data_IF_614268899655
#
_entry.id   IF_614268899655
#
_cell.length_a   1.000
_cell.length_b   1.000
_cell.length_c   1.000
_cell.angle_alpha   90.00
_cell.angle_beta   90.00
_cell.angle_gamma   90.00
#
_symmetry.space_group_name_H-M   'P 1'
#
loop_
_entity.id
_entity.type
_entity.pdbx_description
1 polymer ?
#
# COMPACT_ATOMS: atom_id res chain seq x y z
N UNK A 1 55.18 -52.39 53.66
CA UNK A 1 53.45 -51.72 53.34
C UNK A 1 53.12 -50.36 53.81
N UNK A 2 53.87 -49.28 52.83
CA UNK A 2 52.75 -47.99 52.87
C UNK A 2 52.38 -47.31 51.67
N UNK A 3 51.82 -47.09 51.22
CA UNK A 3 50.96 -46.59 49.80
C UNK A 3 51.45 -45.64 49.08
N UNK A 4 51.96 -45.40 48.32
CA UNK A 4 52.23 -44.55 47.43
C UNK A 4 50.55 -43.79 46.98
N UNK A 5 50.15 -42.59 47.20
CA UNK A 5 49.10 -41.59 47.49
C UNK A 5 49.29 -41.35 45.47
N UNK A 6 48.32 -42.35 44.95
CA UNK A 6 48.26 -41.71 43.76
C UNK A 6 47.47 -40.41 43.40
N UNK A 7 47.90 -39.66 42.47
CA UNK A 7 47.37 -38.47 42.17
C UNK A 7 46.09 -38.34 40.95
N UNK A 8 44.91 -38.17 41.63
CA UNK A 8 43.75 -38.29 40.75
C UNK A 8 43.58 -36.87 40.64
N UNK A 9 44.53 -36.30 38.92
CA UNK A 9 44.07 -34.95 38.27
C UNK A 9 42.50 -35.34 38.07
N UNK A 10 41.82 -34.37 39.33
CA UNK A 10 40.65 -33.91 38.29
C UNK A 10 40.67 -33.01 36.95
N UNK A 11 40.81 -33.99 35.80
CA UNK A 11 40.43 -33.09 34.53
C UNK A 11 39.13 -32.61 34.31
N UNK A 12 39.36 -31.29 34.94
CA UNK A 12 37.88 -30.12 34.72
C UNK A 12 37.87 -29.82 33.10
N UNK A 13 37.28 -31.32 32.49
CA UNK A 13 37.07 -30.49 31.31
C UNK A 13 36.22 -29.58 31.10
N UNK A 14 36.36 -28.76 30.94
CA UNK A 14 35.26 -27.58 31.00
C UNK A 14 35.01 -27.81 29.34
N UNK A 15 34.30 -28.18 29.21
CA UNK A 15 33.13 -28.27 28.30
C UNK A 15 32.07 -26.95 28.47
N UNK A 16 33.35 -26.23 28.06
CA UNK A 16 32.71 -24.96 27.59
C UNK A 16 32.54 -25.06 26.16
N UNK A 17 31.55 -25.86 25.83
CA UNK A 17 30.64 -25.78 24.39
C UNK A 17 30.43 -24.35 24.43
N UNK A 18 31.21 -23.40 23.74
CA UNK A 18 31.00 -22.51 22.94
C UNK A 18 29.96 -22.53 22.54
N UNK A 19 28.43 -22.36 22.81
CA UNK A 19 27.43 -21.99 22.51
C UNK A 19 27.68 -20.54 21.31
N UNK A 20 28.39 -20.88 20.76
CA UNK A 20 28.06 -20.05 19.60
C UNK A 20 26.92 -20.07 18.49
N UNK A 21 25.83 -19.82 19.02
CA UNK A 21 24.50 -19.94 18.40
C UNK A 21 25.08 -18.69 17.65
N UNK A 22 25.52 -19.56 16.38
CA UNK A 22 25.68 -18.79 15.08
C UNK A 22 24.40 -17.95 15.10
N UNK A 23 23.83 -16.93 14.94
CA UNK A 23 22.58 -16.40 14.91
C UNK A 23 22.61 -16.38 12.99
N UNK A 24 21.27 -17.07 13.32
CA UNK A 24 20.91 -17.92 11.82
C UNK A 24 20.59 -16.32 11.31
N UNK A 25 20.82 -16.18 9.63
CA UNK A 25 20.40 -15.07 9.24
C UNK A 25 19.17 -15.84 8.13
N UNK A 26 18.46 -15.15 7.65
CA UNK A 26 17.37 -15.32 6.56
C UNK A 26 17.22 -14.65 5.61
N UNK A 27 17.50 -14.50 4.32
CA UNK A 27 17.56 -13.96 3.06
C UNK A 27 16.37 -13.85 2.88
N UNK A 28 16.05 -12.28 2.25
CA UNK A 28 14.68 -12.05 1.66
C UNK A 28 14.67 -11.61 0.12
N UNK A 29 14.19 -11.35 -0.64
CA UNK A 29 13.95 -10.68 -1.85
C UNK A 29 12.49 -9.57 -1.71
N UNK A 30 13.03 -8.09 -2.76
CA UNK A 30 12.17 -7.50 -2.77
C UNK A 30 12.16 -7.76 -4.51
N UNK A 31 11.70 -7.88 -5.41
CA UNK A 31 11.40 -7.37 -6.48
C UNK A 31 9.97 -6.42 -7.39
N UNK A 32 10.18 -6.04 -8.05
CA UNK A 32 8.83 -5.51 -8.88
C UNK A 32 9.62 -4.92 -9.75
N UNK A 33 8.14 -4.06 -10.50
CA UNK A 33 8.35 -3.36 -11.90
C UNK A 33 8.00 -1.88 -11.32
N UNK A 34 9.10 -0.51 -11.50
CA UNK A 34 8.55 0.69 -10.66
C UNK A 34 7.97 1.75 -12.80
N UNK A 35 7.08 2.23 -12.69
CA UNK A 35 6.53 3.25 -13.66
C UNK A 35 6.34 4.69 -13.23
N UNK A 36 6.35 5.42 -14.15
CA UNK A 36 6.28 6.97 -13.65
C UNK A 36 4.66 7.04 -13.69
N UNK A 37 3.99 6.41 -14.71
CA UNK A 37 2.10 6.43 -14.92
C UNK A 37 2.01 5.26 -14.84
N UNK A 38 0.55 5.02 -15.56
CA UNK A 38 0.05 3.87 -15.76
C UNK A 38 0.96 2.92 -17.31
N UNK A 39 1.43 3.93 -17.89
CA UNK A 39 2.21 3.50 -19.36
C UNK A 39 3.47 3.52 -19.26
N UNK A 40 3.98 4.65 -18.49
CA UNK A 40 5.36 4.75 -18.84
C UNK A 40 6.45 4.19 -17.82
N UNK A 41 6.99 3.10 -18.59
CA UNK A 41 8.57 2.29 -17.62
C UNK A 41 9.09 3.53 -17.01
N UNK A 42 10.38 3.58 -15.57
CA UNK A 42 11.11 4.31 -15.21
C UNK A 42 12.34 3.53 -15.30
N UNK A 43 13.32 4.05 -15.52
CA UNK A 43 14.73 3.18 -16.11
C UNK A 43 15.78 3.90 -15.20
N UNK A 44 16.72 3.29 -15.27
CA UNK A 44 17.51 3.74 -14.22
C UNK A 44 17.21 4.73 -12.64
N UNK A 45 16.30 4.20 -12.33
CA UNK A 45 15.68 4.76 -11.21
C UNK A 45 16.44 3.85 -10.18
N UNK A 46 17.05 4.83 -8.72
CA UNK A 46 17.37 3.90 -7.50
C UNK A 46 16.11 3.79 -6.74
N UNK A 47 15.71 2.39 -6.13
CA UNK A 47 14.89 2.14 -5.60
C UNK A 47 15.58 1.18 -4.21
N UNK A 48 15.24 1.95 -3.23
CA UNK A 48 15.48 1.50 -1.59
C UNK A 48 14.52 1.10 -0.32
N UNK A 49 15.34 -0.26 0.08
CA UNK A 49 14.34 -0.24 0.95
C UNK A 49 14.79 0.20 2.41
N UNK A 50 14.33 1.34 2.59
CA UNK A 50 14.41 1.72 4.44
C UNK A 50 13.80 1.34 5.36
N UNK A 51 14.69 0.55 6.46
CA UNK A 51 14.07 0.18 7.55
C UNK A 51 13.38 1.15 8.30
N UNK A 52 12.21 1.38 8.85
CA UNK A 52 11.96 2.11 10.10
C UNK A 52 12.43 1.99 11.28
N UNK A 53 12.99 0.76 11.47
CA UNK A 53 13.36 0.15 12.88
C UNK A 53 12.32 -0.73 12.85
N UNK A 54 12.88 -1.33 14.53
CA UNK A 54 12.08 -2.39 15.06
C UNK A 54 12.39 -2.43 16.67
N UNK A 55 11.75 -3.90 17.24
CA UNK A 55 11.74 -3.83 18.61
C UNK A 55 13.71 -3.69 19.62
N UNK A 56 14.22 -4.34 18.50
CA UNK A 56 15.28 -4.38 18.73
C UNK A 56 16.71 -3.38 18.36
N UNK A 57 16.18 -2.56 17.18
CA UNK A 57 17.07 -1.64 16.67
C UNK A 57 16.01 -0.43 16.24
N UNK A 58 16.49 0.76 16.55
CA UNK A 58 16.00 2.10 16.63
C UNK A 58 16.40 2.70 15.70
N UNK A 59 17.41 2.38 14.84
CA UNK A 59 17.79 3.29 13.55
C UNK A 59 17.33 3.21 12.40
N UNK A 60 16.85 3.95 11.97
CA UNK A 60 16.43 4.03 10.15
C UNK A 60 17.49 3.72 9.43
N UNK A 61 17.66 2.73 8.37
CA UNK A 61 18.59 2.53 7.69
C UNK A 61 18.11 2.22 6.64
N UNK A 62 19.11 2.36 4.96
CA UNK A 62 19.25 1.73 3.73
C UNK A 62 19.38 0.26 3.80
N UNK A 63 18.56 -0.81 4.07
CA UNK A 63 18.91 -2.35 3.81
C UNK A 63 19.15 -2.86 3.08
N UNK A 64 18.90 -2.59 1.90
CA UNK A 64 18.48 -2.73 0.72
C UNK A 64 18.45 -1.73 -0.87
N UNK A 65 18.86 -1.91 -1.98
CA UNK A 65 18.57 -1.07 -3.05
C UNK A 65 19.11 -2.07 -4.10
N UNK A 66 17.97 -1.44 -5.32
CA UNK A 66 18.23 -1.61 -6.71
C UNK A 66 18.03 -0.60 -8.02
N UNK A 67 19.01 -0.43 -8.75
CA UNK A 67 18.78 0.61 -9.96
C UNK A 67 17.56 -0.36 -11.04
N UNK A 68 16.71 0.04 -11.57
CA UNK A 68 15.67 -0.62 -12.42
C UNK A 68 16.28 -0.60 -13.64
N UNK A 69 15.95 -2.00 -14.26
CA UNK A 69 16.71 -1.66 -15.85
C UNK A 69 15.99 -0.81 -16.90
N UNK A 70 16.21 -1.47 -18.11
CA UNK A 70 15.39 -0.84 -19.43
C UNK A 70 13.67 -1.27 -19.53
N UNK A 71 13.74 -2.33 -18.42
CA UNK A 71 11.79 -2.71 -18.50
C UNK A 71 11.26 -2.30 -17.15
N UNK A 72 12.32 -1.19 -16.67
CA UNK A 72 11.67 -0.71 -15.20
C UNK A 72 11.76 -1.59 -14.05
N UNK A 73 11.98 -2.81 -14.13
CA UNK A 73 12.16 -3.86 -13.15
C UNK A 73 13.65 -4.25 -12.56
N UNK A 74 12.85 -3.94 -10.98
CA UNK A 74 14.26 -4.19 -10.53
C UNK A 74 14.23 -5.20 -9.05
N UNK A 75 15.06 -5.52 -8.35
CA UNK A 75 15.43 -6.91 -7.69
C UNK A 75 16.29 -6.73 -6.82
N UNK A 76 16.25 -7.04 -5.22
CA UNK A 76 17.52 -7.03 -4.91
C UNK A 76 17.24 -7.57 -3.34
N UNK A 77 18.13 -8.20 -2.50
CA UNK A 77 17.98 -8.91 -1.57
C UNK A 77 18.81 -8.48 -0.17
N UNK A 78 18.07 -8.36 1.22
CA UNK A 78 18.45 -7.75 2.28
C UNK A 78 18.62 -9.41 3.15
N UNK A 79 19.41 -9.40 4.18
CA UNK A 79 19.58 -10.14 5.60
C UNK A 79 18.86 -9.71 6.96
N UNK A 80 18.25 -10.06 7.31
CA UNK A 80 18.23 -10.47 8.67
C UNK A 80 18.43 -11.00 9.14
N UNK A 81 18.90 -11.28 11.01
CA UNK A 81 18.94 -12.06 12.02
C UNK A 81 17.79 -13.07 12.22
N UNK A 82 17.69 -13.68 13.18
CA UNK A 82 16.46 -14.53 13.24
C UNK A 82 16.11 -13.78 14.37
N UNK A 83 14.59 -13.77 14.31
CA UNK A 83 13.92 -13.00 15.40
C UNK A 83 13.83 -10.99 14.89
N UNK A 84 14.54 -10.65 13.97
CA UNK A 84 14.61 -9.03 13.60
C UNK A 84 12.94 -8.71 13.09
N UNK A 85 12.27 -8.17 14.14
CA UNK A 85 10.81 -8.13 13.46
C UNK A 85 11.24 -6.05 12.98
N UNK A 86 10.04 -5.69 12.06
CA UNK A 86 10.29 -4.62 11.90
C UNK A 86 9.22 -3.42 10.50
N UNK A 87 9.25 -2.68 10.36
CA UNK A 87 8.69 -1.90 9.22
C UNK A 87 9.10 -1.44 8.77
N UNK A 88 9.20 -1.24 7.14
CA UNK A 88 9.57 -0.75 6.20
C UNK A 88 9.27 0.16 4.94
N UNK A 89 9.52 0.93 4.38
CA UNK A 89 8.86 1.67 3.58
C UNK A 89 10.66 1.45 2.18
N UNK A 90 9.54 1.23 0.72
CA UNK A 90 10.51 1.40 -0.40
C UNK A 90 10.48 2.82 -0.70
N UNK A 91 11.42 3.15 -1.08
CA UNK A 91 11.32 4.95 -1.43
C UNK A 91 12.50 4.58 -2.93
N UNK A 92 12.03 5.97 -3.55
CA UNK A 92 12.76 6.26 -5.16
C UNK A 92 14.14 7.23 -4.34
N UNK A 93 14.95 7.17 -4.14
CA UNK A 93 16.15 8.04 -4.34
C UNK A 93 16.35 8.60 -5.09
N UNK A 94 16.12 10.30 -5.15
CA UNK A 94 16.29 11.61 -6.23
C UNK A 94 17.92 12.14 -5.75
N UNK A 95 18.34 13.40 -6.18
CA UNK A 95 19.73 13.77 -6.05
C UNK A 95 19.07 14.51 -4.69
N UNK A 96 18.05 15.53 -4.55
CA UNK A 96 17.46 15.98 -3.48
C UNK A 96 17.26 15.40 -2.46
N UNK A 97 17.24 13.95 -2.14
CA UNK A 97 16.44 13.40 -1.18
C UNK A 97 15.85 12.29 -1.65
N UNK A 98 14.67 11.76 -1.04
CA UNK A 98 13.93 10.69 -1.69
C UNK A 98 12.29 10.59 -1.52
N UNK A 99 11.67 10.04 -2.35
CA UNK A 99 9.94 9.94 -2.34
C UNK A 99 9.87 8.73 -2.20
N UNK A 100 8.64 8.37 -0.75
CA UNK A 100 8.07 7.13 -0.38
C UNK A 100 7.05 6.38 -1.68
N UNK A 101 7.49 5.27 -2.31
CA UNK A 101 6.87 4.37 -3.23
C UNK A 101 5.43 4.00 -2.47
N UNK A 102 5.63 3.19 -1.35
CA UNK A 102 5.22 2.41 -0.58
C UNK A 102 5.44 1.93 0.86
N UNK A 103 4.72 2.36 1.89
CA UNK A 103 5.16 2.08 3.39
C UNK A 103 4.67 1.12 3.65
N UNK A 104 4.57 0.79 5.50
CA UNK A 104 3.76 -0.55 6.08
C UNK A 104 4.60 -2.20 5.13
N UNK A 105 5.71 -2.11 4.50
CA UNK A 105 6.05 -2.88 4.33
C UNK A 105 6.73 -4.29 5.54
N UNK A 106 6.12 -5.30 5.86
CA UNK A 106 6.81 -6.14 6.95
C UNK A 106 7.90 -6.49 6.75
N UNK A 107 9.01 -6.92 7.38
CA UNK A 107 10.48 -6.66 7.02
C UNK A 107 10.03 -8.44 7.32
N UNK A 108 11.32 -9.40 6.21
CA UNK A 108 11.19 -10.86 6.65
C UNK A 108 10.31 -11.76 5.49
N UNK A 109 9.81 -10.58 4.82
CA UNK A 109 8.73 -10.86 3.73
C UNK A 109 9.51 -11.14 1.93
N UNK A 110 9.35 -12.04 1.16
CA UNK A 110 9.48 -11.72 -0.31
C UNK A 110 8.16 -11.32 -1.25
N UNK A 111 9.17 -9.74 -1.25
CA UNK A 111 7.97 -9.56 -2.19
C UNK A 111 7.66 -9.21 -3.55
N UNK A 112 6.86 -9.63 -4.27
CA UNK A 112 6.73 -8.67 -5.64
C UNK A 112 5.94 -7.85 -5.59
N UNK A 113 6.47 -6.55 -5.89
CA UNK A 113 5.47 -5.56 -6.59
C UNK A 113 5.45 -5.14 -7.74
N UNK A 114 4.31 -3.78 -7.81
CA UNK A 114 4.21 -3.20 -9.49
C UNK A 114 3.63 -1.93 -8.62
N UNK A 115 4.24 -0.79 -9.48
CA UNK A 115 4.61 0.81 -8.47
C UNK A 115 4.68 1.68 -9.40
N UNK A 116 4.04 3.08 -9.29
CA UNK A 116 3.93 3.69 -9.59
C UNK A 116 4.09 4.85 -9.05
N UNK A 117 4.91 6.37 -9.75
CA UNK A 117 4.89 7.49 -9.08
C UNK A 117 3.53 8.53 -8.92
N UNK A 118 2.30 7.83 -9.95
CA UNK A 118 1.63 8.80 -10.37
C UNK A 118 0.15 7.54 -10.26
N UNK A 119 -0.02 6.86 -9.59
CA UNK A 119 -1.17 6.01 -9.59
C UNK A 119 -2.19 5.79 -9.43
N UNK A 120 -2.69 6.12 -10.95
CA UNK A 120 -4.39 6.60 -11.33
C UNK A 120 -5.38 5.94 -11.45
N UNK A 121 -6.85 5.80 -10.89
CA UNK A 121 -7.53 5.02 -10.62
C UNK A 121 -8.69 5.86 -11.60
N UNK A 122 -9.26 4.67 -12.42
CA UNK A 122 -10.66 5.21 -13.36
C UNK A 122 -11.78 4.99 -12.70
N UNK A 123 -12.43 5.24 -12.53
CA UNK A 123 -13.97 4.85 -12.08
C UNK A 123 -14.95 5.71 -13.07
N UNK A 124 -15.86 4.64 -13.43
CA UNK A 124 -16.97 5.16 -14.43
C UNK A 124 -17.97 5.04 -13.45
N UNK A 125 -18.97 6.12 -12.85
CA UNK A 125 -20.12 6.45 -12.23
C UNK A 125 -21.36 6.30 -13.35
N UNK A 126 -22.17 5.07 -12.85
CA UNK A 126 -23.28 4.75 -13.43
C UNK A 126 -24.42 5.35 -12.53
N UNK A 127 -25.32 5.13 -13.40
CA UNK A 127 -27.25 5.79 -12.77
C UNK A 127 -27.99 4.67 -13.12
N UNK A 128 -28.82 4.02 -12.15
CA UNK A 128 -29.57 2.75 -11.99
C UNK A 128 -31.04 3.53 -11.16
N UNK A 129 -31.98 2.35 -11.19
CA UNK A 129 -32.80 2.88 -10.40
C UNK A 129 -34.17 3.09 -10.85
N UNK A 130 -35.18 3.15 -10.20
CA UNK A 130 -36.77 3.25 -11.07
C UNK A 130 -36.95 5.50 -11.02
N UNK A 131 -36.64 5.57 -10.25
CA UNK A 131 -36.86 7.21 -10.26
C UNK A 131 -36.10 7.78 -11.36
N UNK A 132 -37.33 8.28 -11.85
CA UNK A 132 -36.74 9.28 -12.92
C UNK A 132 -36.54 10.79 -12.46
N UNK A 133 -35.57 11.15 -12.69
CA UNK A 133 -35.19 12.78 -12.22
C UNK A 133 -35.98 13.76 -13.40
N UNK A 134 -36.75 14.69 -12.58
CA UNK A 134 -37.01 16.25 -12.95
C UNK A 134 -36.36 16.90 -13.86
N UNK A 135 -36.59 17.35 -15.11
CA UNK A 135 -35.48 18.22 -15.75
C UNK A 135 -35.10 19.60 -14.88
N UNK A 136 -35.22 19.54 -14.02
CA UNK A 136 -34.54 20.97 -12.74
C UNK A 136 -33.84 20.16 -11.69
N UNK A 137 -34.02 18.84 -11.81
CA UNK A 137 -33.72 17.69 -10.95
C UNK A 137 -31.77 18.15 -10.86
N UNK A 138 -31.00 18.22 -10.37
CA UNK A 138 -29.30 18.03 -10.20
C UNK A 138 -28.97 16.91 -9.28
N UNK A 139 -28.58 15.65 -10.11
CA UNK A 139 -27.63 14.90 -9.03
C UNK A 139 -26.19 15.64 -8.91
N UNK A 140 -25.94 15.51 -7.53
CA UNK A 140 -24.61 15.99 -6.84
C UNK A 140 -23.88 14.61 -6.80
N UNK A 141 -22.74 14.37 -6.53
CA UNK A 141 -21.74 13.17 -6.50
C UNK A 141 -20.33 13.91 -5.70
N UNK A 142 -19.81 12.99 -5.04
CA UNK A 142 -18.24 13.11 -4.98
C UNK A 142 -17.67 11.69 -4.31
N UNK A 143 -16.43 11.25 -4.27
CA UNK A 143 -15.58 10.25 -3.74
C UNK A 143 -14.89 10.68 -2.87
N UNK A 144 -14.74 9.95 -1.68
CA UNK A 144 -13.83 10.45 0.18
C UNK A 144 -12.19 10.45 -0.16
N UNK A 145 -11.94 11.60 0.40
CA UNK A 145 -10.58 11.74 0.31
C UNK A 145 -10.30 12.64 -1.14
N UNK A 146 -11.66 13.16 -2.08
CA UNK A 146 -11.45 13.36 -3.34
C UNK A 146 -11.88 15.29 -2.18
N UNK A 147 -11.23 16.01 -2.89
CA UNK A 147 -11.91 17.87 -2.86
C UNK A 147 -12.75 18.16 -3.86
N UNK A 148 -13.12 17.16 -4.89
CA UNK A 148 -14.36 17.71 -5.98
C UNK A 148 -15.29 17.13 -5.47
N UNK A 149 -16.11 18.10 -6.28
CA UNK A 149 -17.69 17.71 -5.99
C UNK A 149 -18.13 17.80 -7.42
N UNK A 150 -19.01 17.27 -7.96
CA UNK A 150 -19.51 16.82 -9.07
C UNK A 150 -21.01 16.58 -9.07
N UNK A 151 -21.92 17.46 -10.31
CA UNK A 151 -22.89 17.39 -10.57
C UNK A 151 -23.63 16.95 -12.43
N UNK A 152 -24.35 16.62 -12.02
CA UNK A 152 -25.59 16.24 -13.61
C UNK A 152 -26.97 16.66 -13.17
N UNK A 153 -27.04 17.80 -14.26
CA UNK A 153 -28.64 18.48 -14.48
C UNK A 153 -29.28 17.32 -15.14
N UNK A 154 -30.36 17.01 -14.88
CA UNK A 154 -31.19 15.80 -15.46
C UNK A 154 -30.44 14.52 -15.95
N UNK A 155 -29.81 13.87 -14.67
CA UNK A 155 -28.91 13.04 -15.15
C UNK A 155 -29.73 11.65 -15.71
N UNK A 156 -29.60 11.26 -16.28
CA UNK A 156 -30.28 9.90 -17.33
C UNK A 156 -29.34 8.72 -16.94
N UNK A 157 -30.24 7.54 -17.13
CA UNK A 157 -29.99 6.16 -16.77
C UNK A 157 -28.57 5.66 -17.69
N UNK A 158 -27.61 4.91 -17.19
CA UNK A 158 -26.27 4.29 -17.51
C UNK A 158 -25.18 5.25 -17.10
N UNK A 159 -24.24 5.22 -18.06
CA UNK A 159 -22.92 6.03 -17.65
C UNK A 159 -22.96 7.25 -17.78
N UNK A 160 -22.96 7.77 -16.57
CA UNK A 160 -23.09 9.33 -16.18
C UNK A 160 -21.62 10.54 -16.16
N UNK A 161 -20.73 9.64 -16.28
CA UNK A 161 -19.23 10.23 -15.68
C UNK A 161 -18.46 9.32 -15.86
N UNK A 162 -17.30 9.58 -15.82
CA UNK A 162 -15.67 9.16 -16.05
C UNK A 162 -14.44 10.10 -15.14
N UNK A 163 -14.58 9.69 -13.52
CA UNK A 163 -13.63 9.92 -13.04
C UNK A 163 -12.48 9.61 -13.04
N UNK A 164 -11.13 10.35 -12.91
CA UNK A 164 -9.95 9.94 -12.12
C UNK A 164 -9.45 10.73 -11.25
N UNK A 165 -8.52 10.09 -10.52
CA UNK A 165 -8.08 10.50 -9.32
C UNK A 165 -6.89 9.27 -8.84
N UNK A 166 -5.80 9.86 -8.37
CA UNK A 166 -4.31 9.30 -7.92
C UNK A 166 -4.90 8.84 -6.73
N UNK A 167 -4.27 7.48 -6.45
CA UNK A 167 -4.50 6.68 -5.31
C UNK A 167 -3.53 6.40 -4.97
N UNK A 168 -2.77 5.92 -3.37
CA UNK A 168 -1.43 5.64 -3.13
C UNK A 168 -0.92 4.05 -3.83
N UNK A 169 0.33 3.84 -3.33
CA UNK A 169 0.33 2.35 -4.01
C UNK A 169 0.28 1.41 -2.58
N UNK A 170 -0.14 0.35 -2.31
CA UNK A 170 -0.34 -0.46 -1.94
C UNK A 170 -0.11 -1.77 -2.11
N UNK A 171 -0.05 -2.83 -1.28
CA UNK A 171 0.31 -4.46 -1.31
C UNK A 171 -0.61 -4.95 -2.29
N UNK A 172 -1.97 -4.38 -2.28
CA UNK A 172 -2.88 -5.01 -3.18
C UNK A 172 -3.14 -4.07 -4.11
N UNK A 173 -2.42 -3.06 -4.49
CA UNK A 173 -2.73 -1.98 -5.28
C UNK A 173 -4.19 -1.47 -5.70
N UNK A 174 -4.79 -1.28 -4.89
CA UNK A 174 -6.20 -1.06 -4.61
C UNK A 174 -6.38 -0.06 -2.93
N UNK A 175 -7.08 0.81 -3.09
CA UNK A 175 -7.64 1.79 -2.39
C UNK A 175 -9.18 2.08 -1.67
N UNK A 176 -9.44 1.92 -0.37
CA UNK A 176 -10.92 1.89 -0.33
C UNK A 176 -11.83 2.89 -0.51
N UNK A 177 -12.60 3.50 -1.03
CA UNK A 177 -12.91 4.93 -1.55
C UNK A 177 -14.91 4.74 -0.98
N UNK A 178 -15.62 5.67 -1.00
CA UNK A 178 -16.77 5.77 -0.71
C UNK A 178 -17.40 6.55 -1.74
N UNK A 179 -18.23 6.21 -3.07
CA UNK A 179 -19.21 7.43 -3.11
C UNK A 179 -20.28 7.89 -2.89
N UNK A 180 -20.44 9.19 -2.53
CA UNK A 180 -21.95 9.46 -2.23
C UNK A 180 -22.45 10.64 -2.63
N UNK A 181 -23.42 10.82 -2.47
CA UNK A 181 -24.64 10.76 -3.83
C UNK A 181 -25.73 11.77 -3.19
N UNK A 182 -26.43 12.73 -3.78
CA UNK A 182 -27.73 13.48 -3.73
C UNK A 182 -28.42 14.06 -4.29
N UNK A 183 -30.03 14.03 -4.41
CA UNK A 183 -30.32 14.86 -5.64
C UNK A 183 -30.66 16.33 -4.62
N UNK A 184 -29.93 17.31 -5.81
CA UNK A 184 -29.74 18.95 -4.48
C UNK A 184 -29.38 18.81 -4.00
N UNK A 185 -28.67 19.84 -3.73
CA UNK A 185 -27.35 20.52 -2.65
C UNK A 185 -27.57 20.41 -0.84
N UNK A 186 -28.54 19.77 -0.40
CA UNK A 186 -28.86 19.39 0.89
C UNK A 186 -29.43 17.91 1.18
N UNK A 187 -29.86 17.31 0.20
CA UNK A 187 -29.05 15.67 0.20
C UNK A 187 -27.48 15.12 -0.24
N UNK A 188 -26.95 15.95 -0.98
CA UNK A 188 -25.41 15.64 -1.16
C UNK A 188 -24.50 15.98 0.22
N UNK A 189 -25.05 17.31 0.98
CA UNK A 189 -24.19 17.59 2.17
C UNK A 189 -24.47 16.52 3.44
N UNK A 190 -26.00 16.05 3.45
CA UNK A 190 -26.16 15.10 4.20
C UNK A 190 -25.61 13.42 3.84
N UNK A 191 -25.58 13.12 2.56
CA UNK A 191 -24.66 12.16 2.11
C UNK A 191 -23.06 12.06 2.25
N UNK A 192 -22.35 13.59 2.14
CA UNK A 192 -21.03 13.83 2.60
C UNK A 192 -20.83 13.52 3.75
N UNK A 193 -22.04 13.81 4.66
CA UNK A 193 -21.75 13.93 6.32
C UNK A 193 -21.85 12.71 7.09
N UNK A 194 -22.74 11.25 7.05
CA UNK A 194 -23.25 10.14 6.18
C UNK A 194 -22.01 8.99 6.20
N UNK A 195 -20.94 9.59 5.01
CA UNK A 195 -19.87 8.75 5.17
C UNK A 195 -19.08 8.67 6.62
N UNK A 196 -19.25 9.51 7.11
CA UNK A 196 -18.09 9.50 8.34
C UNK A 196 -19.32 8.94 9.88
N UNK A 197 -20.25 8.52 9.22
CA UNK A 197 -21.37 7.64 10.68
C UNK A 197 -21.07 6.51 10.75
N UNK A 198 -20.34 5.78 11.35
CA UNK A 198 -20.43 3.87 11.69
C UNK A 198 -22.23 3.69 11.06
N UNK A 199 -21.83 3.07 10.63
CA UNK A 199 -23.41 1.94 10.09
C UNK A 199 -24.17 2.73 9.45
N UNK A 200 -24.01 4.04 9.00
CA UNK A 200 -24.82 4.39 8.33
C UNK A 200 -24.84 4.08 6.34
N UNK A 201 -25.91 4.02 6.33
CA UNK A 201 -26.01 3.65 4.23
C UNK A 201 -26.91 5.05 3.56
N UNK A 202 -26.79 5.70 4.14
CA UNK A 202 -27.33 6.58 3.58
C UNK A 202 -26.95 7.28 2.15
N UNK A 203 -27.41 6.93 1.04
CA UNK A 203 -26.72 7.50 -0.42
C UNK A 203 -25.32 7.53 -0.52
N UNK A 204 -24.60 6.38 -0.11
CA UNK A 204 -23.29 6.55 -0.25
C UNK A 204 -23.08 4.70 -0.76
N UNK A 205 -21.83 4.65 -1.50
CA UNK A 205 -21.82 3.38 -2.23
C UNK A 205 -20.15 3.06 -1.84
N UNK A 206 -19.28 1.84 -0.61
CA UNK A 206 -18.13 1.75 -0.88
C UNK A 206 -17.81 0.99 -2.40
N UNK A 207 -16.75 1.27 -2.64
CA UNK A 207 -15.77 0.72 -3.85
C UNK A 207 -14.35 0.55 -3.69
N UNK A 208 -13.40 -1.03 -4.25
CA UNK A 208 -11.69 -0.64 -3.94
C UNK A 208 -11.99 -0.19 -5.36
N UNK A 209 -10.95 1.28 -5.40
CA UNK A 209 -10.15 1.75 -6.73
C UNK A 209 -9.54 1.27 -6.81
N UNK A 210 -9.04 0.93 -8.03
CA UNK A 210 -8.14 0.33 -8.65
C UNK A 210 -7.51 1.33 -9.05
N UNK A 211 -5.62 1.42 -9.05
CA UNK A 211 -4.80 2.31 -9.52
C UNK A 211 -5.02 1.81 -11.61
N UNK A 212 -3.73 2.08 -11.79
CA UNK A 212 -3.39 1.95 -13.26
C UNK A 212 -3.58 0.13 -13.68
N UNK A 213 -4.10 -0.41 -12.97
CA UNK A 213 -4.55 -1.95 -13.14
C UNK A 213 -5.76 -2.59 -13.66
N UNK A 214 -6.98 -1.23 -13.46
CA UNK A 214 -8.62 -1.26 -14.03
C UNK A 214 -9.40 -0.20 -13.80
N UNK A 215 -10.07 -0.29 -14.41
CA UNK A 215 -11.51 0.48 -14.18
C UNK A 215 -12.50 0.05 -13.36
N UNK A 216 -12.94 0.66 -12.32
CA UNK A 216 -14.05 0.81 -11.39
C UNK A 216 -15.26 1.35 -11.73
N UNK A 217 -16.67 -0.07 -11.87
CA UNK A 217 -17.80 0.97 -12.07
C UNK A 217 -18.20 0.93 -10.49
N UNK A 218 -19.09 1.76 -10.64
CA UNK A 218 -19.81 2.26 -9.51
C UNK A 218 -21.18 2.66 -9.57
N UNK A 219 -22.48 1.98 -9.09
CA UNK A 219 -23.35 2.63 -9.38
C UNK A 219 -24.12 3.03 -8.52
N UNK A 220 -24.83 4.35 -8.76
CA UNK A 220 -25.43 5.34 -8.38
C UNK A 220 -27.19 4.78 -8.07
N UNK A 221 -27.58 4.15 -7.29
CA UNK A 221 -29.14 3.12 -7.30
C UNK A 221 -30.15 4.55 -6.77
N UNK A 222 -30.94 5.14 -7.41
CA UNK A 222 -32.12 5.98 -6.99
C UNK A 222 -33.43 5.71 -7.21
N UNK A 223 -33.99 5.05 -6.13
CA UNK A 223 -35.33 4.50 -6.12
C UNK A 223 -36.54 5.26 -5.67
#
# INVERSE_FOLDING_TARGET
MRKVKKITLFALVAISVIAACKRETSLHTIQGNLKSDCSQLMTNAEVALKSLGGSINSETLIIGSAITNESGNFQFTYELEENEEGTAELILLKESGYSNLISGITLGSNLQLKLFLTNLATVYINLSGSRQLSATDTLYYGISELEAEFNKVQADSGRIDTVQFEIPNTLSNQSERVLYFGIGRVDFQKAKEAVSIEDSSYQHVPFQARGCFGVNEVDIEIN
#
